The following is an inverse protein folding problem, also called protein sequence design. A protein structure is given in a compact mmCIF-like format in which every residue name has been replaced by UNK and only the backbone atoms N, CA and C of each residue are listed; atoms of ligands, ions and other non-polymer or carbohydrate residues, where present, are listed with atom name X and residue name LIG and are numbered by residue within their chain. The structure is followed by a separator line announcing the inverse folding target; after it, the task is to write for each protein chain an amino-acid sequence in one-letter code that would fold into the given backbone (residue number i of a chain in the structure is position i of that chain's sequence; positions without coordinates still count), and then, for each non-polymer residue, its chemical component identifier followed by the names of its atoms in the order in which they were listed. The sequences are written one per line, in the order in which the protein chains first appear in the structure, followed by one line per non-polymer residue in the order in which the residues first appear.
data_IF_693811807265
#
_entry.id   IF_693811807265
#
_cell.length_a   1.000
_cell.length_b   1.000
_cell.length_c   1.000
_cell.angle_alpha   90.00
_cell.angle_beta   90.00
_cell.angle_gamma   90.00
#
_symmetry.space_group_name_H-M   'P 1'
#
loop_
_entity.id
_entity.type
_entity.pdbx_description
1 polymer ?
#
# COMPACT_ATOMS: atom_id res chain seq x y z
N UNK A 1 -7.98 -6.22 -1.31
CA UNK A 1 -7.58 -7.67 -0.84
C UNK A 1 -8.30 -8.39 -2.29
N UNK A 2 -7.35 -9.27 -2.92
CA UNK A 2 -7.49 -10.37 -3.69
C UNK A 2 -7.09 -12.21 -3.01
N UNK A 3 -7.92 -12.80 -3.41
CA UNK A 3 -7.02 -14.43 -2.91
C UNK A 3 -7.08 -15.48 -4.22
N UNK A 4 -6.23 -15.83 -4.59
CA UNK A 4 -6.58 -16.48 -5.75
C UNK A 4 -6.13 -17.82 -5.16
N UNK A 5 -6.83 -18.69 -5.40
CA UNK A 5 -7.30 -20.22 -4.29
C UNK A 5 -6.46 -21.17 -4.60
N UNK A 6 -6.49 -21.20 -6.17
CA UNK A 6 -5.73 -22.49 -6.66
C UNK A 6 -3.87 -22.29 -6.51
N UNK A 7 -3.79 -20.95 -6.76
CA UNK A 7 -2.44 -20.36 -6.77
C UNK A 7 -1.67 -20.43 -4.58
N UNK A 8 -2.78 -20.41 -4.17
CA UNK A 8 -2.41 -20.06 -2.78
C UNK A 8 -1.86 -18.68 -2.47
N UNK A 9 -2.62 -18.00 -3.21
CA UNK A 9 -1.62 -16.83 -3.19
C UNK A 9 -2.85 -15.04 -3.19
N UNK A 10 -2.14 -14.78 -1.56
CA UNK A 10 -3.12 -13.64 -1.35
C UNK A 10 -2.61 -12.39 -1.53
N UNK A 11 -2.99 -11.27 -2.11
CA UNK A 11 -2.36 -10.34 -2.33
C UNK A 11 -3.18 -9.06 -1.72
N UNK A 12 -2.56 -8.30 -0.71
CA UNK A 12 -2.80 -7.18 0.25
C UNK A 12 -2.50 -6.35 -0.71
N UNK A 13 -4.02 -5.40 -0.60
CA UNK A 13 -3.79 -3.67 -0.73
C UNK A 13 -3.23 -2.98 -0.57
N UNK A 14 -2.29 -2.64 -0.31
CA UNK A 14 -1.43 -1.69 0.51
C UNK A 14 -1.90 -0.30 -0.21
N UNK A 15 -2.08 0.69 1.09
CA UNK A 15 -2.87 2.05 0.51
C UNK A 15 -1.92 2.75 -0.60
N UNK A 16 -2.73 3.15 -1.52
CA UNK A 16 -1.40 4.41 -2.64
C UNK A 16 -0.48 3.92 -3.47
N UNK A 17 -0.35 2.10 -3.67
CA UNK A 17 0.55 1.41 -4.13
C UNK A 17 -0.23 0.88 -5.76
N UNK A 18 -1.15 1.86 -6.33
CA UNK A 18 -1.91 1.46 -8.07
C UNK A 18 -3.02 0.12 -7.23
N UNK A 19 -3.10 -0.16 -6.27
CA UNK A 19 -3.82 -1.27 -5.76
C UNK A 19 -5.37 -1.15 -6.72
N UNK A 20 -6.35 -0.01 -6.99
CA UNK A 20 -7.30 -0.45 -7.90
C UNK A 20 -7.42 -0.51 -9.07
N UNK A 21 -5.60 0.14 -9.74
CA UNK A 21 -5.83 -1.24 -10.97
C UNK A 21 -5.37 -2.42 -10.89
N UNK A 22 -4.57 -2.67 -10.37
CA UNK A 22 -4.53 -4.52 -9.74
C UNK A 22 -5.51 -4.95 -9.87
N UNK A 23 -6.87 -4.45 -8.76
CA UNK A 23 -8.15 -5.10 -8.71
C UNK A 23 -9.17 -4.71 -9.81
N UNK A 24 -8.78 -3.99 -10.74
CA UNK A 24 -9.15 -3.86 -11.94
C UNK A 24 -9.01 -5.04 -12.78
N UNK A 25 -8.08 -4.96 -13.06
CA UNK A 25 -7.08 -6.24 -13.62
C UNK A 25 -7.40 -7.77 -13.10
N UNK A 26 -7.54 -8.20 -12.24
CA UNK A 26 -7.53 -9.49 -11.42
C UNK A 26 -8.69 -9.93 -10.41
N UNK A 27 -9.47 -8.68 -10.33
CA UNK A 27 -10.75 -9.73 -9.58
C UNK A 27 -11.71 -10.30 -9.95
N UNK A 28 -11.51 -10.46 -11.57
CA UNK A 28 -12.52 -11.58 -12.05
C UNK A 28 -12.00 -12.88 -12.45
N UNK A 29 -10.42 -13.37 -11.70
CA UNK A 29 -9.79 -14.20 -11.81
C UNK A 29 -9.04 -14.69 -10.01
N UNK A 30 -9.84 -13.95 -8.93
CA UNK A 30 -10.01 -13.85 -7.74
C UNK A 30 -11.04 -14.39 -6.93
N UNK A 31 -10.54 -15.99 -6.45
CA UNK A 31 -11.82 -16.80 -5.75
C UNK A 31 -12.59 -15.97 -4.35
N UNK A 32 -11.85 -14.72 -3.92
CA UNK A 32 -12.21 -13.91 -3.22
C UNK A 32 -11.69 -12.78 -3.94
N UNK A 33 -12.67 -11.31 -3.55
CA UNK A 33 -12.11 -10.11 -3.44
C UNK A 33 -12.72 -9.29 -2.90
N UNK A 34 -12.20 -8.49 -2.02
CA UNK A 34 -13.15 -7.55 -0.90
C UNK A 34 -12.34 -5.85 -1.67
N UNK A 35 -12.95 -5.38 -1.99
CA UNK A 35 -13.02 -4.18 -2.50
C UNK A 35 -14.12 -2.71 -1.52
N UNK A 36 -14.43 -3.24 -0.55
CA UNK A 36 -15.36 -2.29 -0.08
C UNK A 36 -15.79 -3.25 1.59
N UNK A 37 -15.57 -2.39 2.27
CA UNK A 37 -15.89 -0.69 2.94
C UNK A 37 -13.53 -0.86 2.65
N UNK A 38 -13.55 0.06 2.38
CA UNK A 38 -11.95 0.88 2.82
C UNK A 38 -11.07 0.12 3.72
N UNK A 39 -11.68 0.01 4.86
CA UNK A 39 -10.98 -0.89 5.74
C UNK A 39 -10.76 -2.10 6.29
N UNK A 40 -11.54 -2.79 5.01
CA UNK A 40 -10.96 -4.31 4.70
C UNK A 40 -10.70 -4.53 3.27
N UNK A 41 -10.69 -3.85 1.88
CA UNK A 41 -9.92 -3.38 1.29
C UNK A 41 -8.71 -3.11 1.30
N UNK A 42 -7.98 -2.30 2.27
CA UNK A 42 -6.71 -2.63 3.17
C UNK A 42 -6.68 -3.51 4.31
N UNK A 43 -6.97 -4.62 4.09
CA UNK A 43 -6.38 -5.09 5.31
C UNK A 43 -4.69 -5.27 5.35
N UNK A 44 -4.70 -5.18 6.81
CA UNK A 44 -3.29 -4.98 6.73
C UNK A 44 -2.52 -6.67 7.27
N UNK A 45 -1.45 -7.06 6.99
CA UNK A 45 -1.13 -8.27 7.32
C UNK A 45 -0.99 -8.73 8.69
N UNK A 46 -1.31 -8.35 9.43
CA UNK A 46 -1.68 -8.27 11.45
C UNK A 46 -2.95 -9.07 11.14
N UNK A 47 -4.01 -8.14 10.28
CA UNK A 47 -5.64 -8.46 10.00
C UNK A 47 -5.40 -9.57 9.40
N UNK A 48 -4.61 -10.35 8.01
CA UNK A 48 -4.59 -11.52 7.25
C UNK A 48 -4.58 -12.53 8.40
N UNK A 49 -3.14 -12.29 9.20
CA UNK A 49 -2.64 -13.47 9.38
C UNK A 49 -4.02 -13.54 10.30
N UNK A 50 -4.26 -13.38 11.06
CA UNK A 50 -5.11 -12.96 12.47
C UNK A 50 -6.39 -13.97 11.99
N UNK A 51 -7.16 -13.35 11.01
CA UNK A 51 -8.73 -13.58 11.10
C UNK A 51 -8.76 -14.03 9.62
N UNK A 52 -8.10 -13.80 8.39
CA UNK A 52 -8.09 -14.43 7.20
C UNK A 52 -7.59 -15.65 6.56
N UNK A 53 -6.33 -15.60 6.70
CA UNK A 53 -5.36 -16.22 6.56
C UNK A 53 -6.42 -17.46 7.11
N UNK A 54 -6.12 -17.77 8.87
CA UNK A 54 -6.76 -19.14 9.06
C UNK A 54 -7.32 -19.82 8.66
N UNK A 55 -8.66 -18.71 8.46
CA UNK A 55 -9.93 -19.24 7.60
C UNK A 55 -9.88 -20.34 6.33
N UNK A 56 -8.70 -19.53 5.46
CA UNK A 56 -8.32 -19.81 4.06
C UNK A 56 -8.11 -20.91 4.07
N UNK A 57 -6.81 -21.36 5.34
CA UNK A 57 -5.70 -22.32 5.47
C UNK A 57 -6.51 -23.41 5.99
N UNK A 58 -7.75 -23.17 6.83
CA UNK A 58 -8.56 -24.28 7.22
C UNK A 58 -9.45 -24.74 6.06
N UNK A 59 -9.57 -24.13 5.10
CA UNK A 59 -10.61 -24.59 4.48
C UNK A 59 -10.10 -25.20 2.52
N UNK A 60 -8.39 -24.67 2.78
CA UNK A 60 -7.69 -25.34 1.56
C UNK A 60 -7.10 -26.65 2.24
N UNK A 61 -6.14 -26.87 3.18
CA UNK A 61 -5.67 -27.49 3.58
C UNK A 61 -4.36 -27.41 3.33
N UNK A 62 -3.93 -26.07 3.46
CA UNK A 62 -2.10 -25.85 2.82
C UNK A 62 -2.24 -24.02 3.20
N UNK A 63 -0.89 -23.63 3.19
CA UNK A 63 -0.81 -22.34 3.71
C UNK A 63 -1.21 -21.10 2.55
N UNK A 64 -1.56 -20.02 2.28
CA UNK A 64 -1.28 -18.95 1.58
C UNK A 64 -0.24 -17.92 1.50
N UNK A 65 0.44 -18.16 0.78
CA UNK A 65 1.18 -16.70 0.36
C UNK A 65 0.72 -15.48 0.01
N UNK A 66 1.69 -14.16 0.32
CA UNK A 66 1.24 -13.49 0.27
C UNK A 66 1.92 -12.28 -0.01
N UNK A 67 0.93 -11.68 -0.94
CA UNK A 67 2.19 -10.55 -1.85
C UNK A 67 1.70 -9.56 -1.51
N UNK A 68 2.37 -8.14 -1.69
CA UNK A 68 2.05 -6.67 -1.25
C UNK A 68 2.92 -5.80 -2.41
N UNK A 69 2.97 -4.37 -2.24
CA UNK A 69 3.81 -3.33 -2.60
C UNK A 69 3.64 -2.64 -1.98
N UNK A 70 5.20 -1.80 -1.72
CA UNK A 70 4.98 -0.87 -1.35
C UNK A 70 6.07 0.63 -1.83
N UNK A 71 5.60 1.54 -1.60
CA UNK A 71 6.43 2.47 -2.48
C UNK A 71 7.30 3.74 -1.66
N UNK A 72 7.86 4.10 -2.31
CA UNK A 72 8.87 4.89 -1.83
C UNK A 72 8.45 5.86 -0.81
N UNK A 73 8.84 5.98 0.73
CA UNK A 73 8.49 6.84 1.72
C UNK A 73 7.58 8.23 1.23
N UNK A 74 8.76 8.70 0.58
CA UNK A 74 8.37 10.18 0.21
C UNK A 74 7.31 9.98 -0.66
N UNK A 75 7.49 9.49 -1.45
CA UNK A 75 6.50 9.24 -3.10
C UNK A 75 5.03 9.30 -2.65
N UNK A 76 4.99 7.78 -1.49
CA UNK A 76 3.51 7.66 -0.73
C UNK A 76 3.23 8.81 0.24
N UNK A 77 3.81 9.77 0.99
CA UNK A 77 3.30 10.70 1.12
C UNK A 77 2.72 11.74 0.07
N UNK A 78 3.61 12.03 -0.87
CA UNK A 78 3.54 12.66 -1.79
C UNK A 78 2.04 12.19 -2.29
N UNK A 79 1.70 10.82 -2.51
CA UNK A 79 0.16 10.61 -3.38
C UNK A 79 -0.85 10.54 -2.45
N UNK A 80 -0.74 10.60 -0.94
CA UNK A 80 -1.51 11.03 -0.03
C UNK A 80 -2.30 12.44 0.02
N UNK A 81 -1.02 13.17 -0.09
CA UNK A 81 -1.00 14.69 -0.42
C UNK A 81 -2.32 15.35 -1.42
N UNK A 82 -1.51 14.51 -2.69
CA UNK A 82 -2.37 14.87 -3.74
C UNK A 82 -3.99 14.09 -4.00
N UNK A 83 -3.30 13.25 -3.41
CA UNK A 83 -5.45 12.70 -3.17
C UNK A 83 -6.06 13.17 -2.04
N UNK A 84 -5.93 14.06 -0.99
CA UNK A 84 -6.32 14.89 0.02
C UNK A 84 -6.51 16.24 -0.53
N UNK A 85 -5.93 17.05 -1.69
CA UNK A 85 -6.13 18.05 -2.48
C UNK A 85 -7.14 17.79 -3.23
N UNK A 86 -7.83 16.89 -3.27
CA UNK A 86 -9.48 16.96 -4.26
C UNK A 86 -10.41 17.58 -3.62
N UNK A 87 -11.11 17.77 -4.57
CA UNK A 87 -12.69 17.81 -4.44
C UNK A 87 -13.14 17.01 -3.56
N UNK A 88 -14.34 17.27 -2.99
CA UNK A 88 -14.68 16.69 -2.00
C UNK A 88 -13.94 15.57 -0.96
N UNK A 89 -13.14 15.71 -0.31
CA UNK A 89 -12.12 15.62 0.65
C UNK A 89 -13.08 16.57 2.02
N UNK A 90 -13.49 15.67 2.78
CA UNK A 90 -13.81 16.69 4.27
C UNK A 90 -12.68 17.10 4.79
N UNK A 91 -13.07 18.52 5.09
CA UNK A 91 -12.08 19.73 5.25
C UNK A 91 -11.25 19.95 6.51
N UNK A 92 -11.62 18.77 7.30
CA UNK A 92 -10.68 18.21 8.61
C UNK A 92 -9.96 17.69 8.08
N UNK A 93 -10.02 17.17 6.66
CA UNK A 93 -8.92 16.06 5.93
C UNK A 93 -7.97 16.87 4.86
N UNK A 94 -8.67 17.72 4.74
CA UNK A 94 -7.87 17.97 2.90
C UNK A 94 -6.64 18.81 3.47
N UNK A 95 -6.17 18.72 1.83
CA UNK A 95 -4.72 19.58 2.22
C UNK A 95 -4.26 20.76 1.24
N UNK A 96 -5.85 20.97 0.77
CA UNK A 96 -6.36 22.11 0.14
C UNK A 96 -5.27 23.36 0.78
N UNK A 97 -4.60 24.18 0.03
CA UNK A 97 -4.21 25.45 0.17
C UNK A 97 -2.46 25.41 1.04
N UNK A 98 -2.41 24.15 1.16
CA UNK A 98 -1.12 23.41 2.13
C UNK A 98 -0.23 23.49 0.91
N UNK A 99 1.33 23.58 1.34
CA UNK A 99 2.17 22.91 0.70
C UNK A 99 2.51 21.54 1.09
N UNK A 100 3.34 20.62 0.38
CA UNK A 100 3.85 19.51 0.56
C UNK A 100 4.60 19.26 1.66
N UNK A 101 5.78 20.43 2.14
CA UNK A 101 6.19 20.55 2.83
C UNK A 101 5.84 20.34 4.54
N UNK A 102 4.93 21.47 4.53
CA UNK A 102 3.94 21.50 5.48
C UNK A 102 3.14 20.25 5.67
N UNK A 103 2.85 19.40 4.41
CA UNK A 103 2.28 18.12 5.36
C UNK A 103 2.90 17.11 5.76
N UNK A 104 4.20 17.49 5.56
CA UNK A 104 5.08 15.81 5.97
C UNK A 104 5.82 16.51 7.17
N UNK A 105 5.65 17.73 7.18
CA UNK A 105 5.83 18.15 8.81
C UNK A 105 4.99 17.74 9.79
N UNK A 106 3.37 17.92 9.18
CA UNK A 106 2.49 17.50 10.20
C UNK A 106 2.32 15.77 9.91
N UNK A 107 2.54 15.32 9.29
CA UNK A 107 2.54 13.81 9.19
C UNK A 107 3.91 13.37 10.23
N UNK A 108 4.90 13.86 10.29
CA UNK A 108 5.97 13.44 11.62
C UNK A 108 5.56 14.32 12.84
N UNK A 109 4.51 14.39 13.01
CA UNK A 109 3.78 15.25 14.98
C UNK A 109 3.54 13.58 15.50
N UNK A 110 3.33 13.75 16.90
CA UNK A 110 2.42 12.90 17.82
C UNK A 110 1.77 13.82 18.60
N UNK A 111 0.47 13.66 18.61
CA UNK A 111 -0.31 13.08 17.53
C UNK A 111 -0.53 14.07 16.44
N UNK A 112 -0.76 12.75 15.23
CA UNK A 112 -1.22 13.92 14.31
C UNK A 112 -2.25 14.27 13.62
N UNK A 113 -2.38 15.53 12.82
CA UNK A 113 -3.65 16.03 12.59
C UNK A 113 -4.60 15.13 11.76
N UNK A 114 -5.59 15.06 11.83
CA UNK A 114 -6.63 14.66 10.83
C UNK A 114 -6.13 14.38 9.27
N UNK A 115 -5.66 15.62 8.89
CA UNK A 115 -5.10 15.69 6.92
C UNK A 115 -4.08 14.88 7.15
N UNK A 116 -3.02 14.71 8.09
CA UNK A 116 -1.79 14.29 8.09
C UNK A 116 -2.09 12.49 8.60
N UNK A 117 -3.45 12.30 9.30
CA UNK A 117 -3.22 10.72 9.67
C UNK A 117 -3.66 9.67 9.00
N UNK A 118 -2.48 9.49 7.93
CA UNK A 118 -2.63 8.21 6.58
C UNK A 118 -1.92 6.96 7.16
N UNK A 119 -0.97 7.13 8.36
CA UNK A 119 -0.48 6.04 9.05
C UNK A 119 0.93 6.06 8.14
N UNK A 120 0.97 4.64 8.22
CA UNK A 120 2.83 4.16 7.63
C UNK A 120 2.52 2.68 7.21
N UNK A 121 3.49 2.46 6.09
CA UNK A 121 3.32 1.64 5.41
C UNK A 121 4.51 0.24 6.02
N UNK A 122 4.86 0.56 6.61
CA UNK A 122 5.76 -0.55 8.02
C UNK A 122 4.73 -0.89 8.55
N UNK A 123 3.92 -0.20 9.22
CA UNK A 123 2.82 -0.77 10.04
C UNK A 123 1.68 -1.47 9.00
N UNK A 124 1.48 -1.16 8.19
CA UNK A 124 0.56 -2.11 7.18
C UNK A 124 1.13 -3.52 6.81
N UNK A 125 2.85 -3.37 6.41
CA UNK A 125 3.34 -4.83 6.03
C UNK A 125 3.83 -5.67 6.95
N UNK A 126 4.58 -4.74 8.36
CA UNK A 126 5.02 -5.96 9.29
C UNK A 126 4.57 -5.87 10.77
N UNK A 127 3.54 -6.75 10.85
CA UNK A 127 3.02 -6.64 12.03
C UNK A 127 4.16 -6.77 13.25
N UNK A 128 3.59 -6.81 14.41
CA UNK A 128 4.29 -7.09 15.81
C UNK A 128 4.83 -8.69 15.79
N UNK A 129 4.19 -9.36 15.33
CA UNK A 129 4.66 -10.69 16.15
C UNK A 129 5.68 -11.32 14.58
N UNK A 130 6.16 -10.68 14.17
CA UNK A 130 7.34 -11.13 13.16
C UNK A 130 6.75 -11.42 11.61
N UNK A 131 5.67 -11.96 11.42
CA UNK A 131 5.10 -12.83 10.51
C UNK A 131 4.98 -11.74 9.05
N UNK A 132 5.87 -11.78 7.72
CA UNK A 132 5.96 -11.22 6.86
C UNK A 132 5.47 -11.20 5.68
N UNK A 133 4.98 -10.21 4.71
CA UNK A 133 4.67 -10.37 3.55
C UNK A 133 5.80 -11.38 2.66
N UNK A 134 5.43 -12.75 2.23
CA UNK A 134 6.37 -13.28 1.51
C UNK A 134 6.84 -13.03 0.29
N UNK A 135 6.16 -12.28 -0.44
CA UNK A 135 6.49 -11.27 -1.79
C UNK A 135 6.48 -10.21 -1.53
N UNK A 136 7.03 -9.35 -1.42
CA UNK A 136 7.28 -7.45 -1.41
C UNK A 136 7.69 -7.23 -2.32
N UNK A 137 7.33 -6.39 -3.35
CA UNK A 137 7.38 -5.93 -4.46
C UNK A 137 7.50 -3.97 -4.32
N UNK A 138 8.26 -3.43 -5.31
CA UNK A 138 8.36 -1.60 -5.25
C UNK A 138 7.39 -1.61 -6.18
N UNK A 139 6.53 -0.70 -5.54
CA UNK A 139 5.71 0.27 -6.71
C UNK A 139 6.22 1.03 -7.77
N UNK A 140 7.69 1.66 -7.76
CA UNK A 140 8.68 2.07 -8.68
C UNK A 140 8.92 1.09 -9.98
N UNK A 141 9.10 -0.49 -9.57
CA UNK A 141 8.82 -1.21 -10.19
C UNK A 141 8.22 -2.52 -10.40
N UNK A 142 7.40 -2.09 -10.85
CA UNK A 142 5.69 -2.39 -10.74
C UNK A 142 5.31 -3.82 -11.85
N UNK A 143 6.66 -3.72 -13.11
CA UNK A 143 6.81 -4.84 -13.84
C UNK A 143 7.24 -5.98 -13.34
N UNK A 144 7.91 -5.84 -12.29
CA UNK A 144 8.67 -7.08 -11.48
C UNK A 144 7.24 -8.17 -10.75
N UNK A 145 6.24 -6.97 -9.85
CA UNK A 145 5.22 -7.65 -9.52
C UNK A 145 4.05 -7.90 -10.58
N UNK A 146 4.34 -7.35 -11.34
CA UNK A 146 2.74 -7.96 -13.07
C UNK A 146 4.10 -8.95 -12.74
N UNK A 147 4.81 -9.31 -13.51
CA UNK A 147 5.52 -10.70 -14.30
C UNK A 147 5.78 -11.83 -13.20
N UNK A 148 5.71 -11.44 -11.84
CA UNK A 148 5.34 -12.32 -11.14
C UNK A 148 3.97 -12.93 -10.34
N UNK A 149 2.99 -11.84 -11.11
CA UNK A 149 1.95 -12.38 -10.79
C UNK A 149 1.55 -13.06 -12.33
N UNK A 150 1.82 -12.88 -13.44
CA UNK A 150 1.61 -13.69 -14.58
C UNK A 150 1.96 -15.08 -14.79
N UNK A 151 3.22 -14.95 -14.25
CA UNK A 151 4.00 -16.56 -13.78
C UNK A 151 2.85 -17.42 -12.96
N UNK A 152 2.30 -16.62 -11.95
CA UNK A 152 1.60 -17.28 -10.77
C UNK A 152 0.74 -17.75 -11.34
N UNK A 153 -0.21 -16.69 -11.98
CA UNK A 153 -1.45 -16.84 -12.49
C UNK A 153 -1.74 -17.61 -13.91
N UNK A 154 -1.02 -18.08 -14.68
CA UNK A 154 -0.44 -18.24 -15.90
C UNK A 154 -1.14 -17.76 -17.38
N UNK A 155 -1.06 -16.36 -17.04
CA UNK A 155 -2.24 -15.05 -17.91
C UNK A 155 -1.21 -14.15 -18.00
N UNK A 156 -0.97 -13.14 -19.33
CA UNK A 156 -0.90 -12.08 -19.46
C UNK A 156 -1.54 -10.79 -18.83
N UNK A 157 -0.85 -9.99 -17.96
CA UNK A 157 -1.79 -9.03 -17.24
C UNK A 157 -1.43 -7.57 -17.46
N UNK A 158 -2.65 -7.25 -18.20
CA UNK A 158 -2.16 -5.63 -18.13
C UNK A 158 -3.40 -5.15 -17.65
N UNK A 159 -2.14 -4.28 -16.83
CA UNK A 159 -2.70 -2.92 -15.75
C UNK A 159 -3.48 -1.84 -16.53
N UNK A 160 -5.07 -1.31 -15.98
CA UNK A 160 -5.62 -0.12 -16.63
C UNK A 160 -4.56 0.91 -16.32
N UNK A 161 -4.75 2.16 -16.64
CA UNK A 161 -4.19 3.56 -16.34
C UNK A 161 -5.54 4.05 -15.41
N UNK A 162 -5.84 4.01 -13.97
CA UNK A 162 -6.65 4.19 -13.23
C UNK A 162 -6.57 5.14 -12.38
N UNK A 163 -6.62 6.05 -12.14
CA UNK A 163 -6.52 7.53 -10.64
C UNK A 163 -5.07 7.68 -10.65
N UNK A 164 -4.16 7.90 -12.07
CA UNK A 164 -3.25 9.21 -12.41
C UNK A 164 -3.58 10.17 -11.25
N UNK A 165 -2.32 10.13 -10.46
CA UNK A 165 -2.15 11.22 -9.51
C UNK A 165 -1.33 12.53 -10.50
N UNK A 166 -2.04 13.73 -11.07
CA UNK A 166 -1.66 14.48 -11.33
C UNK A 166 -0.07 14.94 -10.86
N UNK A 167 0.42 15.54 -11.46
CA UNK A 167 2.11 15.63 -11.48
C UNK A 167 1.99 16.93 -10.55
N UNK A 168 2.62 17.23 -9.21
CA UNK A 168 2.44 17.79 -8.23
C UNK A 168 3.70 18.14 -7.51
N UNK A 169 4.07 19.42 -7.47
CA UNK A 169 5.72 19.95 -6.74
C UNK A 169 5.23 18.97 -5.65
N UNK A 170 6.25 18.09 -5.21
CA UNK A 170 6.84 17.42 -3.98
C UNK A 170 7.94 17.84 -3.60
N UNK A 171 8.61 19.03 -3.02
CA UNK A 171 9.92 19.25 -2.84
C UNK A 171 9.66 19.92 -1.77
N UNK A 172 10.90 19.37 -0.47
CA UNK A 172 11.12 19.25 0.77
C UNK A 172 12.14 20.28 1.16
N UNK A 173 12.22 20.92 1.99
CA UNK A 173 13.50 22.22 2.75
C UNK A 173 13.82 20.70 3.35
N UNK A 174 15.78 20.18 3.00
CA UNK A 174 16.51 19.79 3.81
C UNK A 174 16.23 19.22 5.16
N UNK A 175 15.66 20.30 6.08
CA UNK A 175 15.51 20.18 7.41
C UNK A 175 14.36 18.94 7.75
N UNK A 176 12.90 19.01 6.28
CA UNK A 176 11.32 18.47 6.57
C UNK A 176 12.14 16.93 6.24
N UNK A 177 13.19 16.90 4.82
CA UNK A 177 13.48 15.45 4.36
C UNK A 177 14.64 14.92 5.51
N UNK A 178 15.30 15.34 6.79
CA UNK A 178 15.56 14.58 7.32
C UNK A 178 15.09 14.61 8.87
N UNK A 179 14.21 15.31 9.17
CA UNK A 179 13.17 15.01 10.17
C UNK A 179 12.03 13.41 9.38
N UNK A 180 11.73 13.79 7.97
CA UNK A 180 11.33 12.18 7.16
C UNK A 180 11.64 11.06 7.77
N UNK A 181 13.35 10.88 7.39
CA UNK A 181 14.01 9.80 7.18
C UNK A 181 14.54 9.99 8.65
N UNK A 182 14.39 10.49 9.62
CA UNK A 182 14.10 10.16 10.98
C UNK A 182 12.87 9.20 11.18
N UNK A 183 11.32 9.71 11.30
CA UNK A 183 10.67 9.50 11.74
C UNK A 183 9.94 8.18 10.93
N UNK A 184 10.15 8.00 9.62
CA UNK A 184 9.80 7.14 8.67
C UNK A 184 11.17 6.13 8.55
N UNK A 185 11.95 6.18 9.54
CA UNK A 185 12.92 5.19 9.62
C UNK A 185 12.59 3.47 9.35
N UNK A 186 11.57 2.75 9.69
CA UNK A 186 11.04 1.86 9.55
C UNK A 186 10.79 1.92 7.97
N UNK A 187 9.57 2.43 7.54
CA UNK A 187 8.88 2.58 6.06
C UNK A 187 10.79 2.84 5.19
N UNK A 188 11.55 3.73 5.59
CA UNK A 188 12.60 3.61 4.83
C UNK A 188 13.82 2.37 4.78
N UNK A 189 14.04 1.38 6.19
CA UNK A 189 14.38 0.35 5.96
C UNK A 189 13.93 -0.99 5.78
N UNK A 190 12.54 -0.62 5.59
CA UNK A 190 11.80 -1.90 4.95
C UNK A 190 12.12 -1.72 2.75
N UNK A 191 11.74 -0.68 2.73
CA UNK A 191 11.68 -0.41 1.20
C UNK A 191 13.02 -0.61 0.64
N UNK A 192 14.42 -0.36 1.32
CA UNK A 192 15.73 -1.08 1.01
C UNK A 192 15.42 -2.19 1.11
N UNK A 193 15.35 -2.65 1.96
CA UNK A 193 15.43 -4.35 1.98
C UNK A 193 14.65 -4.89 0.62
N UNK A 194 13.77 -4.56 0.37
CA UNK A 194 13.54 -5.01 -0.82
C UNK A 194 14.00 -5.07 -2.59
N UNK A 195 14.37 -6.36 -2.58
CA UNK A 195 15.36 -6.67 -3.52
C UNK A 195 15.07 -6.03 -5.18
N UNK A 196 15.63 -5.40 -5.65
CA UNK A 196 15.61 -4.75 -6.68
C UNK A 196 15.32 -5.69 -7.99
#
# INVERSE_FOLDING_TARGET
MLVFWDQRLAFLATPKTGSTAIAVALESLAALSIQRPPVLKHTTVHRYRRFVGPYLEAAAGAPFEVCALMREPRDWLGSWYRFRSREGVEPDRSTQGMDFDAFVQAWCRDPQPDFAAVGAQSRFLTPRNGARVDHLFRYDRIERFVDFLEDRLGCEIVLPRVNVSPTGVTDLRPETEALLRRVAAADFALYDAIRA
#
